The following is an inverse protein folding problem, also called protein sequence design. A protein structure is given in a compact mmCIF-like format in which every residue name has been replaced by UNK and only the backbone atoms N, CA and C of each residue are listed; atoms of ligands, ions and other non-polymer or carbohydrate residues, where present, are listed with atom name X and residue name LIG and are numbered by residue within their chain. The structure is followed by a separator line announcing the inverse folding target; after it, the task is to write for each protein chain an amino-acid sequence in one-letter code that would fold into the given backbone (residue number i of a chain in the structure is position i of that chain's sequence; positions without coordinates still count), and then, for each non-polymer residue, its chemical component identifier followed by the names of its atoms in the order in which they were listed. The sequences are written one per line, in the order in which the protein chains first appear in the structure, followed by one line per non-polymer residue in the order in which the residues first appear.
data_IF_800152162130
#
_entry.id   IF_800152162130
#
_cell.length_a   1.000
_cell.length_b   1.000
_cell.length_c   1.000
_cell.angle_alpha   90.00
_cell.angle_beta   90.00
_cell.angle_gamma   90.00
#
_symmetry.space_group_name_H-M   'P 1'
#
loop_
_entity.id
_entity.type
_entity.pdbx_description
1 polymer ?
#
# COMPACT_ATOMS: atom_id res chain seq x y z
N UNK A 1 -0.91 -11.14 -4.07
CA UNK A 1 -0.59 -10.73 -2.78
C UNK A 1 -0.68 -9.14 -3.21
N UNK A 2 -0.59 -8.05 -2.16
CA UNK A 2 -1.10 -6.53 -2.23
C UNK A 2 -0.09 -5.98 -1.13
N UNK A 3 0.45 -5.33 -1.96
CA UNK A 3 1.07 -4.16 -1.17
C UNK A 3 1.04 -2.64 -0.74
N UNK A 4 1.69 -2.39 0.37
CA UNK A 4 0.96 -0.80 0.80
C UNK A 4 2.17 -0.29 1.08
N UNK A 5 1.77 1.05 0.42
CA UNK A 5 3.07 1.82 1.06
C UNK A 5 2.49 3.06 1.19
N UNK A 6 2.62 3.65 2.56
CA UNK A 6 2.25 5.47 2.46
C UNK A 6 3.42 6.14 3.06
N UNK A 7 3.77 7.31 2.93
CA UNK A 7 5.17 8.00 3.67
C UNK A 7 4.80 9.57 3.39
N UNK A 8 4.21 9.83 2.57
CA UNK A 8 4.06 11.38 2.03
C UNK A 8 2.81 11.98 3.45
N UNK A 9 3.99 13.25 4.14
CA UNK A 9 3.27 13.80 5.42
C UNK A 9 2.17 13.89 5.06
N UNK A 10 1.86 14.87 3.93
CA UNK A 10 0.14 15.01 3.73
C UNK A 10 -0.89 13.88 3.97
N UNK A 11 0.03 12.87 3.62
CA UNK A 11 -1.17 11.57 3.56
C UNK A 11 -1.60 11.32 5.12
N UNK A 12 -0.50 11.25 5.73
CA UNK A 12 -0.57 10.43 7.32
C UNK A 12 -1.69 11.26 8.30
N UNK A 13 -2.36 12.08 7.70
CA UNK A 13 -3.26 12.47 8.37
C UNK A 13 -5.17 11.68 8.13
N UNK A 14 -6.25 12.19 8.57
CA UNK A 14 -7.12 11.39 8.15
C UNK A 14 -7.30 10.43 6.59
N UNK A 15 -6.60 10.81 5.48
CA UNK A 15 -6.31 9.96 3.89
C UNK A 15 -5.40 8.91 4.77
N UNK A 16 -4.62 8.58 5.71
CA UNK A 16 -4.17 7.48 6.00
C UNK A 16 -5.33 6.24 6.76
N UNK A 17 -5.68 6.97 7.74
CA UNK A 17 -6.90 6.30 8.94
C UNK A 17 -8.42 5.97 7.28
N UNK A 18 -8.21 6.61 6.47
CA UNK A 18 -9.27 6.21 5.49
C UNK A 18 -8.87 4.81 4.86
N UNK A 19 -7.45 4.94 3.88
CA UNK A 19 -7.09 3.80 3.67
C UNK A 19 -7.14 2.75 4.43
N UNK A 20 -6.71 3.14 6.04
CA UNK A 20 -6.40 1.30 6.89
C UNK A 20 -8.37 0.93 6.57
N UNK A 21 -9.18 1.62 7.23
CA UNK A 21 -10.14 1.38 7.19
C UNK A 21 -10.88 0.59 5.51
N UNK A 22 -10.22 1.25 4.57
CA UNK A 22 -10.64 0.79 3.02
C UNK A 22 -10.05 -0.99 3.27
N UNK A 23 -9.01 -0.75 3.85
CA UNK A 23 -7.94 -2.35 3.56
C UNK A 23 -8.89 -3.13 4.80
N UNK A 24 -8.87 -2.92 6.06
CA UNK A 24 -9.71 -3.25 6.89
C UNK A 24 -11.05 -3.92 5.93
N UNK A 25 -12.05 -3.29 5.63
CA UNK A 25 -13.09 -3.97 5.15
C UNK A 25 -13.01 -5.01 4.08
N UNK A 26 -12.09 -4.33 3.44
CA UNK A 26 -11.54 -5.55 1.91
C UNK A 26 -10.69 -6.79 2.62
N UNK A 27 -10.52 -6.84 3.67
CA UNK A 27 -9.45 -7.63 4.16
C UNK A 27 -10.60 -8.72 5.04
N UNK A 28 -11.51 -8.38 5.95
CA UNK A 28 -12.35 -9.46 6.58
C UNK A 28 -13.94 -9.80 5.38
N UNK A 29 -13.78 -8.99 4.35
CA UNK A 29 -15.05 -9.55 2.98
C UNK A 29 -14.07 -10.39 2.71
N UNK A 30 -12.42 -10.78 2.51
CA UNK A 30 -11.87 -11.12 1.23
C UNK A 30 -10.80 -11.65 2.01
N UNK A 31 -10.72 -13.46 2.96
CA UNK A 31 -9.73 -13.61 3.17
C UNK A 31 -8.70 -14.14 2.61
N UNK A 32 -9.02 -14.12 1.31
CA UNK A 32 -8.16 -14.96 0.00
C UNK A 32 -7.21 -13.67 -0.08
N UNK A 33 -7.29 -12.18 0.02
CA UNK A 33 -6.38 -11.61 -0.20
C UNK A 33 -5.22 -11.27 1.10
N UNK A 34 -4.45 -11.36 0.77
CA UNK A 34 -2.88 -11.18 1.47
C UNK A 34 -2.71 -9.72 1.45
N UNK A 35 -2.67 -8.76 2.39
CA UNK A 35 -1.91 -7.08 2.44
C UNK A 35 -0.52 -7.70 2.83
N UNK A 36 0.69 -6.52 2.38
CA UNK A 36 1.73 -6.66 3.15
C UNK A 36 2.25 -4.88 3.19
N UNK A 37 2.19 -4.48 4.48
CA UNK A 37 2.39 -3.07 4.61
C UNK A 37 3.64 -3.28 5.39
N UNK A 38 4.78 -2.43 4.64
CA UNK A 38 6.10 -2.38 5.45
C UNK A 38 5.96 -1.17 5.63
N UNK A 39 5.51 -0.75 7.53
CA UNK A 39 5.36 0.09 8.15
C UNK A 39 6.47 1.24 8.52
N UNK A 40 6.42 2.52 8.39
CA UNK A 40 7.11 3.54 8.34
C UNK A 40 7.96 3.46 10.04
N UNK A 41 8.76 4.06 10.04
CA UNK A 41 9.35 4.14 11.88
C UNK A 41 9.02 5.24 12.22
N UNK A 42 7.50 5.89 12.09
CA UNK A 42 6.86 6.95 12.53
C UNK A 42 6.38 6.35 13.74
N UNK A 43 6.42 6.83 14.93
CA UNK A 43 5.59 6.00 15.99
C UNK A 43 3.29 6.26 15.61
N UNK A 44 3.86 7.69 15.73
CA UNK A 44 2.66 8.23 15.58
C UNK A 44 1.92 6.91 14.24
N UNK A 45 2.32 6.70 13.48
CA UNK A 45 1.97 5.96 12.19
C UNK A 45 1.60 4.63 12.55
N UNK A 46 2.50 4.10 13.08
CA UNK A 46 2.45 2.69 13.49
C UNK A 46 1.33 2.32 14.51
N UNK A 47 1.18 3.16 15.87
CA UNK A 47 0.25 2.99 16.52
C UNK A 47 -0.97 3.28 15.97
N UNK A 48 -1.24 3.89 14.91
CA UNK A 48 -2.81 4.53 14.27
C UNK A 48 -2.39 2.78 13.29
N UNK A 49 -2.01 2.49 12.37
CA UNK A 49 -1.61 1.35 11.84
C UNK A 49 -2.22 -0.12 12.43
N UNK A 50 -1.43 -0.16 13.98
CA UNK A 50 -1.70 -1.77 14.34
C UNK A 50 -3.03 -1.12 15.39
N UNK A 51 -3.62 -0.32 15.01
CA UNK A 51 -4.56 -0.40 16.18
C UNK A 51 -5.76 -0.76 15.28
N UNK A 52 -5.79 -0.67 14.01
CA UNK A 52 -6.91 -0.44 13.11
C UNK A 52 -6.95 -2.03 12.38
N UNK A 53 -5.69 -2.65 12.44
CA UNK A 53 -5.45 -3.83 11.52
C UNK A 53 -4.42 -4.88 11.88
N UNK A 54 -4.46 -4.77 13.03
CA UNK A 54 -3.44 -5.91 13.49
C UNK A 54 -4.14 -7.27 13.74
N UNK A 55 -5.25 -7.02 13.99
CA UNK A 55 -6.11 -7.90 14.31
C UNK A 55 -6.55 -9.33 13.17
N UNK A 56 -6.47 -8.94 11.51
CA UNK A 56 -6.47 -9.26 10.75
C UNK A 56 -5.50 -10.48 10.53
N UNK A 57 -5.69 -12.12 10.00
CA UNK A 57 -4.73 -13.08 9.80
C UNK A 57 -4.49 -12.76 8.92
N UNK A 58 -4.99 -12.06 7.48
CA UNK A 58 -4.45 -11.55 6.32
C UNK A 58 -4.12 -10.33 6.41
N UNK A 59 -3.72 -9.40 7.05
CA UNK A 59 -3.19 -8.37 6.69
C UNK A 59 -1.42 -8.53 7.62
N UNK A 60 -0.22 -7.89 6.99
CA UNK A 60 0.86 -8.69 7.83
C UNK A 60 1.68 -6.86 7.93
N UNK A 61 1.71 -6.77 9.08
CA UNK A 61 2.68 -5.13 9.38
C UNK A 61 4.08 -5.82 9.71
N UNK A 62 4.98 -5.23 8.71
CA UNK A 62 6.29 -5.46 8.41
C UNK A 62 7.37 -4.65 8.98
N UNK A 63 7.92 -4.66 9.21
CA UNK A 63 9.54 -3.66 9.25
C UNK A 63 9.56 -3.33 7.77
N UNK A 64 10.42 -2.42 7.41
CA UNK A 64 10.73 -1.25 6.23
C UNK A 64 11.86 -1.99 5.64
N UNK A 65 11.24 -3.02 4.16
CA UNK A 65 12.01 -3.62 3.70
C UNK A 65 13.38 -2.79 3.25
N UNK A 66 14.30 -2.85 2.91
CA UNK A 66 15.64 -2.89 2.29
C UNK A 66 14.99 -2.76 0.53
N UNK A 67 15.79 -2.03 -0.30
CA UNK A 67 15.49 -1.79 -1.88
C UNK A 67 15.34 -3.45 -2.82
N UNK A 68 16.36 -4.10 -2.38
CA UNK A 68 16.54 -5.53 -2.74
C UNK A 68 15.31 -6.88 -2.28
N UNK A 69 14.92 -6.43 -1.04
CA UNK A 69 14.09 -7.10 -0.80
C UNK A 69 12.19 -6.16 -1.49
N UNK A 70 12.12 -5.11 -1.15
CA UNK A 70 11.23 -4.36 -1.67
C UNK A 70 10.96 -4.98 -2.83
N UNK A 71 11.71 -4.79 -4.30
CA UNK A 71 12.12 -4.94 -5.53
C UNK A 71 11.23 -6.57 -5.86
N UNK A 72 12.02 -7.64 -4.66
CA UNK A 72 11.80 -9.01 -5.07
C UNK A 72 10.19 -9.12 -4.69
N UNK A 73 9.66 -8.51 -3.85
CA UNK A 73 8.46 -8.33 -3.27
C UNK A 73 7.27 -7.53 -4.58
N UNK A 74 7.78 -6.36 -4.79
CA UNK A 74 6.94 -5.84 -6.10
C UNK A 74 6.94 -6.93 -7.19
N UNK A 75 7.85 -7.74 -8.01
CA UNK A 75 7.54 -8.75 -8.76
C UNK A 75 6.64 -9.63 -8.29
N UNK A 76 6.36 -10.24 -7.38
CA UNK A 76 5.71 -11.21 -6.72
C UNK A 76 4.12 -10.76 -6.48
N UNK A 77 3.79 -8.99 -6.55
CA UNK A 77 2.90 -8.62 -6.12
C UNK A 77 1.83 -8.63 -7.35
N UNK A 78 0.49 -8.79 -7.09
CA UNK A 78 -0.86 -8.73 -8.04
C UNK A 78 -0.78 -7.30 -7.90
N UNK A 79 -0.64 -6.10 -7.30
CA UNK A 79 -1.02 -4.88 -7.13
C UNK A 79 -0.12 -4.24 -6.11
N UNK A 80 0.53 -2.79 -6.49
CA UNK A 80 1.18 -2.07 -5.61
C UNK A 80 0.53 -0.70 -5.41
N UNK A 81 -0.47 -0.56 -3.98
CA UNK A 81 -1.00 0.93 -3.28
C UNK A 81 0.08 1.93 -2.83
N UNK A 82 0.45 2.99 -3.33
CA UNK A 82 1.36 4.13 -3.06
C UNK A 82 1.18 5.48 -3.48
N UNK A 83 1.95 6.03 -2.58
CA UNK A 83 1.98 7.70 -2.53
C UNK A 83 3.55 8.14 -3.11
N UNK A 84 4.24 6.85 -3.04
CA UNK A 84 5.61 6.89 -3.78
C UNK A 84 5.65 7.10 -5.38
N UNK A 85 5.73 8.27 -5.66
CA UNK A 85 6.76 8.10 -7.07
C UNK A 85 8.10 7.15 -7.74
N UNK A 86 8.61 7.07 -6.49
CA UNK A 86 9.44 6.17 -7.15
C UNK A 86 9.28 4.70 -7.66
N UNK A 87 8.32 4.32 -6.39
CA UNK A 87 7.71 2.83 -6.62
C UNK A 87 6.51 2.80 -7.16
N UNK A 88 5.99 3.47 -8.34
CA UNK A 88 5.54 3.50 -9.10
C UNK A 88 6.09 3.62 -10.44
N UNK A 89 6.66 4.31 -10.86
CA UNK A 89 8.23 4.43 -11.50
C UNK A 89 8.86 2.26 -11.73
N UNK A 90 8.90 2.16 -10.58
CA UNK A 90 9.46 0.56 -10.54
C UNK A 90 8.37 -0.15 -10.60
N UNK A 91 7.29 -0.38 -10.07
CA UNK A 91 6.17 -1.29 -10.32
C UNK A 91 5.94 -1.34 -11.89
N UNK A 92 5.52 -0.15 -12.30
CA UNK A 92 5.36 -0.33 -13.94
C UNK A 92 6.14 -0.56 -14.61
N UNK A 93 7.77 -0.69 -14.52
CA UNK A 93 8.71 -0.92 -15.27
C UNK A 93 8.41 -2.88 -14.71
N UNK A 94 8.35 -3.50 -14.19
CA UNK A 94 7.83 -4.46 -14.02
C UNK A 94 6.33 -5.60 -14.04
N UNK A 95 5.75 -4.16 -14.74
CA UNK A 95 4.16 -4.69 -15.37
C UNK A 95 3.22 -4.59 -14.15
N UNK A 96 4.02 -4.76 -12.85
CA UNK A 96 2.83 -4.70 -11.66
C UNK A 96 1.70 -3.39 -11.60
N UNK A 97 0.74 -3.50 -11.78
CA UNK A 97 -0.54 -2.80 -11.55
C UNK A 97 -0.22 -1.68 -10.26
N UNK A 98 -0.20 -0.55 -10.39
CA UNK A 98 -0.51 0.81 -9.07
C UNK A 98 -1.79 1.53 -9.12
N UNK A 99 -2.22 1.72 -7.88
CA UNK A 99 -3.30 2.39 -7.36
C UNK A 99 -2.20 3.94 -6.55
N UNK A 100 -2.65 4.75 -7.05
CA UNK A 100 -1.92 5.85 -6.34
C UNK A 100 -3.12 6.63 -5.01
N UNK A 101 -1.77 6.78 -4.07
CA UNK A 101 -2.88 7.41 -3.20
C UNK A 101 -2.36 8.53 -2.67
N UNK A 102 -3.31 9.48 -3.46
CA UNK A 102 -3.00 10.67 -3.10
C UNK A 102 -4.25 11.59 -3.33
N UNK A 103 -4.12 12.95 -2.15
CA UNK A 103 -4.78 14.01 -1.72
C UNK A 103 -6.19 13.97 -2.11
N UNK A 104 -6.44 14.18 -4.03
CA UNK A 104 -7.43 14.72 -4.77
C UNK A 104 -8.10 13.44 -5.56
N UNK A 105 -7.19 12.71 -6.29
CA UNK A 105 -7.93 11.80 -6.89
C UNK A 105 -7.41 10.17 -6.71
N UNK A 106 -7.50 9.23 -6.50
CA UNK A 106 -7.32 7.97 -6.63
C UNK A 106 -7.19 7.66 -8.13
N UNK A 107 -5.96 7.02 -8.33
CA UNK A 107 -5.89 6.90 -10.24
C UNK A 107 -5.02 5.42 -9.73
N UNK A 108 -5.54 4.62 -10.96
CA UNK A 108 -4.79 3.38 -11.37
C UNK A 108 -3.86 3.48 -12.59
N UNK A 109 -2.54 3.01 -12.79
CA UNK A 109 -1.61 3.12 -13.50
C UNK A 109 -1.32 1.39 -14.21
N UNK A 110 -1.73 1.29 -15.38
CA UNK A 110 -1.13 0.09 -15.96
C UNK A 110 0.13 0.49 -17.18
N UNK A 111 0.89 -0.79 -17.31
CA UNK A 111 2.23 -0.02 -18.36
C UNK A 111 2.48 0.74 -19.38
N UNK A 112 0.70 0.80 -19.63
CA UNK A 112 0.82 1.25 -19.98
C UNK A 112 -0.38 2.40 -20.56
N UNK A 113 -1.20 2.78 -19.73
CA UNK A 113 -2.41 3.63 -19.57
C UNK A 113 -3.00 4.11 -18.54
N UNK A 114 -3.61 5.18 -18.19
CA UNK A 114 -3.58 5.81 -16.82
C UNK A 114 -5.17 6.05 -17.44
N UNK A 115 -5.63 5.25 -15.77
CA UNK A 115 -7.27 5.40 -15.89
C UNK A 115 -7.60 6.28 -14.19
N UNK A 116 -8.30 7.51 -14.18
CA UNK A 116 -8.54 7.97 -13.33
C UNK A 116 -10.24 7.26 -12.69
N UNK A 117 -10.19 7.45 -11.31
CA UNK A 117 -11.28 6.53 -11.01
C UNK A 117 -12.08 7.63 -9.86
#
# INVERSE_FOLDING_TARGET
MIIVTMHRRENLGKPFENVCCSIYRIAEERTDIKFIFPIHRNPKVREKVIAILRDLSNVYLIEPLDVFGFHNFIEHSYMILTDSSSIQEEALSLGVPVLVLRDTHVKIIFKNRIQLI
#
